data_IF_409191664895
#
_entry.id   IF_409191664895
#
_cell.length_a   1.000
_cell.length_b   1.000
_cell.length_c   1.000
_cell.angle_alpha   90.00
_cell.angle_beta   90.00
_cell.angle_gamma   90.00
#
_symmetry.space_group_name_H-M   'P 1'
#
loop_
_entity.id
_entity.type
_entity.pdbx_description
1 polymer ?
2 water ?
#
# COMPACT_ATOMS: atom_id res chain seq x y z
N UNK A 1 2.43 29.73 -13.59
CA UNK A 1 1.76 28.63 -12.91
C UNK A 1 2.69 27.54 -12.41
N UNK A 2 2.11 26.46 -11.86
CA UNK A 2 2.89 25.34 -11.33
C UNK A 2 3.02 24.21 -12.34
N UNK A 3 4.04 23.38 -12.13
CA UNK A 3 4.23 22.15 -12.87
C UNK A 3 4.66 21.07 -11.87
N UNK A 4 4.27 19.81 -12.09
CA UNK A 4 3.37 19.41 -13.17
C UNK A 4 1.95 19.77 -12.77
N UNK A 5 0.98 19.69 -13.70
CA UNK A 5 -0.36 19.90 -13.16
C UNK A 5 -0.67 18.67 -12.33
N UNK A 6 -1.33 18.86 -11.20
CA UNK A 6 -1.57 17.77 -10.29
C UNK A 6 -2.75 16.89 -10.70
N UNK A 7 -2.61 16.14 -11.79
CA UNK A 7 -3.68 15.24 -12.20
C UNK A 7 -3.59 13.89 -11.47
N UNK A 8 -2.42 13.62 -10.89
CA UNK A 8 -2.22 12.48 -9.99
C UNK A 8 -1.58 13.02 -8.71
N UNK A 9 -2.08 12.58 -7.56
CA UNK A 9 -1.60 13.07 -6.26
C UNK A 9 -0.99 11.92 -5.49
N UNK A 10 0.28 12.07 -5.09
CA UNK A 10 0.91 11.01 -4.31
C UNK A 10 0.54 11.19 -2.85
N UNK A 11 0.24 10.08 -2.18
CA UNK A 11 -0.38 10.15 -0.86
C UNK A 11 0.54 9.56 0.19
N UNK A 12 0.50 10.13 1.39
CA UNK A 12 1.24 9.64 2.55
C UNK A 12 2.73 9.43 2.28
N UNK A 13 3.34 10.40 1.60
CA UNK A 13 4.74 10.28 1.21
C UNK A 13 5.64 10.70 2.37
N UNK A 14 6.54 9.80 2.75
CA UNK A 14 7.39 9.98 3.91
C UNK A 14 8.56 10.89 3.57
N UNK A 15 9.31 11.35 4.57
CA UNK A 15 10.50 12.16 4.32
C UNK A 15 11.72 11.28 3.95
N UNK A 16 11.65 10.01 4.27
CA UNK A 16 12.75 9.09 3.97
C UNK A 16 12.22 7.65 3.87
N UNK A 17 12.92 6.81 3.11
CA UNK A 17 12.57 5.40 3.00
C UNK A 17 13.80 4.54 3.19
N UNK A 18 13.58 3.33 3.70
CA UNK A 18 14.64 2.33 3.84
C UNK A 18 15.29 2.03 2.50
N UNK A 19 16.63 2.08 2.45
CA UNK A 19 17.45 1.82 1.26
C UNK A 19 17.24 0.43 0.67
N UNK A 20 17.02 -0.58 1.53
CA UNK A 20 17.00 -1.95 1.01
C UNK A 20 15.75 -2.77 1.35
N UNK A 21 14.65 -2.07 1.59
CA UNK A 21 13.35 -2.70 1.76
C UNK A 21 12.45 -2.14 0.71
N UNK A 22 11.45 -2.91 0.28
CA UNK A 22 10.59 -2.45 -0.77
C UNK A 22 9.84 -1.22 -0.26
N UNK A 23 9.48 -0.31 -1.14
CA UNK A 23 8.63 0.79 -0.69
C UNK A 23 7.29 0.64 -1.34
N UNK A 24 6.26 1.11 -0.64
CA UNK A 24 4.92 1.07 -1.19
C UNK A 24 4.48 2.49 -1.51
N UNK A 25 4.33 2.75 -2.81
CA UNK A 25 4.00 4.07 -3.30
C UNK A 25 2.49 4.22 -3.54
N UNK A 26 1.88 5.19 -2.87
CA UNK A 26 0.43 5.35 -2.93
C UNK A 26 0.12 6.61 -3.69
N UNK A 27 -0.82 6.55 -4.61
CA UNK A 27 -1.19 7.74 -5.37
C UNK A 27 -2.65 7.67 -5.71
N UNK A 28 -3.25 8.83 -6.02
CA UNK A 28 -4.65 8.84 -6.46
C UNK A 28 -4.76 9.46 -7.84
N UNK A 29 -5.53 8.83 -8.70
CA UNK A 29 -5.86 9.41 -9.98
C UNK A 29 -7.02 10.40 -9.73
N UNK A 30 -6.86 11.65 -10.14
CA UNK A 30 -7.93 12.65 -10.00
C UNK A 30 -8.88 12.60 -11.18
N UNK A 31 -10.07 13.23 -11.06
CA UNK A 31 -10.99 13.32 -12.18
C UNK A 31 -10.38 13.91 -13.47
N UNK A 32 -9.24 14.56 -13.38
CA UNK A 32 -8.61 15.16 -14.54
C UNK A 32 -7.96 14.14 -15.46
N UNK A 33 -7.60 12.97 -14.95
CA UNK A 33 -6.84 12.03 -15.77
C UNK A 33 -7.66 10.77 -16.15
N UNK A 34 -7.48 10.30 -17.37
CA UNK A 34 -8.01 9.00 -17.75
C UNK A 34 -6.78 8.13 -17.90
N UNK A 35 -6.63 7.14 -17.01
CA UNK A 35 -5.39 6.37 -17.04
C UNK A 35 -5.24 5.56 -18.31
N UNK A 36 -4.01 5.17 -18.63
CA UNK A 36 -3.70 4.46 -19.86
C UNK A 36 -2.65 3.40 -19.53
N UNK A 37 -2.73 2.21 -20.15
CA UNK A 37 -1.83 1.08 -19.84
C UNK A 37 -0.32 1.39 -19.84
N UNK A 38 0.11 2.42 -20.57
CA UNK A 38 1.53 2.73 -20.65
C UNK A 38 1.92 3.93 -19.80
N UNK A 39 1.03 4.34 -18.89
CA UNK A 39 1.40 5.33 -17.89
C UNK A 39 2.35 4.65 -16.91
N UNK A 40 3.23 5.42 -16.29
CA UNK A 40 4.12 4.83 -15.28
C UNK A 40 4.45 5.79 -14.17
N UNK A 41 4.98 5.24 -13.09
CA UNK A 41 5.46 6.01 -11.96
C UNK A 41 6.95 5.78 -11.89
N UNK A 42 7.70 6.87 -11.89
CA UNK A 42 9.14 6.76 -11.78
C UNK A 42 9.59 7.36 -10.48
N UNK A 43 10.76 6.92 -10.03
CA UNK A 43 11.47 7.60 -8.97
C UNK A 43 12.55 8.43 -9.65
N UNK A 44 12.49 9.75 -9.42
CA UNK A 44 13.37 10.71 -10.10
C UNK A 44 14.17 11.49 -9.10
N UNK A 45 15.44 11.71 -9.39
CA UNK A 45 16.23 12.65 -8.58
C UNK A 45 15.64 14.06 -8.73
N UNK A 46 15.55 14.77 -7.60
CA UNK A 46 15.00 16.13 -7.64
C UNK A 46 15.78 16.99 -8.63
N UNK A 47 15.09 17.77 -9.44
CA UNK A 47 15.74 18.56 -10.47
C UNK A 47 15.60 17.97 -11.86
N UNK A 48 14.88 16.84 -11.98
CA UNK A 48 14.60 16.22 -13.27
C UNK A 48 14.03 17.24 -14.27
N UNK A 49 14.31 17.05 -15.56
CA UNK A 49 13.80 17.94 -16.60
C UNK A 49 12.67 17.32 -17.43
N UNK A 50 12.83 16.03 -17.76
CA UNK A 50 11.86 15.29 -18.56
C UNK A 50 11.76 13.88 -18.00
N UNK A 51 10.78 13.12 -18.48
CA UNK A 51 10.62 11.73 -18.08
C UNK A 51 11.84 10.83 -18.33
N UNK A 52 12.82 11.31 -19.09
CA UNK A 52 14.00 10.49 -19.39
C UNK A 52 14.95 10.40 -18.20
N UNK A 53 14.77 11.31 -17.22
CA UNK A 53 15.69 11.42 -16.09
C UNK A 53 15.41 10.44 -14.93
N UNK A 54 14.54 9.47 -15.13
CA UNK A 54 14.15 8.56 -14.03
C UNK A 54 15.33 7.75 -13.46
N UNK A 55 15.21 7.35 -12.19
CA UNK A 55 16.17 6.45 -11.58
C UNK A 55 15.69 4.99 -11.73
N UNK A 56 14.43 4.76 -11.42
CA UNK A 56 13.78 3.46 -11.66
C UNK A 56 12.30 3.72 -11.83
N UNK A 57 11.58 2.79 -12.45
CA UNK A 57 10.16 3.00 -12.71
C UNK A 57 9.36 1.69 -12.69
N UNK A 58 8.03 1.84 -12.66
CA UNK A 58 7.11 0.71 -12.84
C UNK A 58 5.94 1.19 -13.67
N UNK A 59 5.37 0.31 -14.50
CA UNK A 59 4.10 0.62 -15.14
C UNK A 59 3.02 0.83 -14.09
N UNK A 60 2.18 1.84 -14.29
CA UNK A 60 1.00 2.04 -13.47
C UNK A 60 -0.10 1.11 -13.99
N UNK A 61 -0.48 0.12 -13.18
CA UNK A 61 -1.49 -0.85 -13.63
C UNK A 61 -2.83 -0.15 -13.88
N UNK A 62 -3.51 -0.51 -14.96
CA UNK A 62 -4.80 0.06 -15.27
C UNK A 62 -5.83 -0.40 -14.23
N UNK A 63 -6.50 0.56 -13.57
CA UNK A 63 -7.51 0.24 -12.53
C UNK A 63 -8.67 -0.58 -13.09
N UNK A 64 -9.23 -1.46 -12.27
CA UNK A 64 -10.38 -2.26 -12.68
C UNK A 64 -11.66 -1.42 -12.62
N UNK A 65 -12.62 -1.76 -13.49
CA UNK A 65 -13.92 -1.11 -13.51
C UNK A 65 -13.76 0.41 -13.61
N UNK A 66 -12.85 0.86 -14.46
CA UNK A 66 -12.57 2.29 -14.50
C UNK A 66 -13.72 3.09 -15.12
N UNK A 67 -14.12 4.15 -14.41
CA UNK A 67 -15.15 5.06 -14.88
C UNK A 67 -14.56 6.47 -14.95
N UNK A 68 -14.64 7.12 -16.10
CA UNK A 68 -14.10 8.48 -16.23
C UNK A 68 -14.58 9.43 -15.14
N UNK A 69 -13.74 10.37 -14.71
CA UNK A 69 -14.14 11.37 -13.73
C UNK A 69 -14.02 10.91 -12.29
N UNK A 70 -13.62 9.65 -12.09
CA UNK A 70 -13.53 9.10 -10.74
C UNK A 70 -12.22 9.46 -10.05
N UNK A 71 -12.19 9.36 -8.72
CA UNK A 71 -10.94 9.44 -7.96
C UNK A 71 -10.55 8.00 -7.58
N UNK A 72 -9.34 7.58 -8.00
CA UNK A 72 -8.93 6.18 -7.83
C UNK A 72 -7.61 6.06 -7.05
N UNK A 73 -7.66 5.26 -5.98
CA UNK A 73 -6.49 4.98 -5.17
C UNK A 73 -5.69 3.82 -5.79
N UNK A 74 -4.38 3.98 -5.87
CA UNK A 74 -3.49 2.99 -6.46
C UNK A 74 -2.30 2.80 -5.55
N UNK A 75 -1.60 1.68 -5.73
CA UNK A 75 -0.42 1.41 -4.95
C UNK A 75 0.58 0.62 -5.81
N UNK A 76 1.86 0.94 -5.69
CA UNK A 76 2.90 0.21 -6.40
C UNK A 76 3.95 -0.15 -5.38
N UNK A 77 4.52 -1.35 -5.49
CA UNK A 77 5.64 -1.70 -4.63
C UNK A 77 6.91 -1.71 -5.44
N UNK A 78 7.84 -0.83 -5.09
CA UNK A 78 9.16 -0.83 -5.71
C UNK A 78 10.10 -1.71 -4.92
N UNK A 79 10.75 -2.66 -5.58
CA UNK A 79 11.72 -3.53 -4.89
C UNK A 79 12.92 -2.75 -4.39
N UNK A 80 13.45 -3.13 -3.24
CA UNK A 80 14.57 -2.39 -2.66
C UNK A 80 15.87 -2.46 -3.44
N UNK A 81 16.05 -3.53 -4.21
CA UNK A 81 17.25 -3.63 -5.01
C UNK A 81 17.19 -2.75 -6.25
N UNK A 82 16.03 -2.11 -6.47
CA UNK A 82 15.94 -1.12 -7.54
C UNK A 82 15.95 0.30 -6.99
N UNK A 83 15.93 0.43 -5.66
CA UNK A 83 15.91 1.74 -5.00
C UNK A 83 17.32 2.29 -4.82
N UNK A 84 17.43 3.63 -4.82
CA UNK A 84 18.73 4.23 -4.48
C UNK A 84 19.16 3.79 -3.09
N UNK A 85 20.47 3.75 -2.86
CA UNK A 85 20.96 3.53 -1.51
C UNK A 85 21.19 4.89 -0.86
N UNK A 86 21.85 4.91 0.32
CA UNK A 86 22.02 6.17 1.06
C UNK A 86 23.10 7.03 0.44
N UNK A 87 22.72 7.82 -0.55
CA UNK A 87 23.66 8.57 -1.36
C UNK A 87 23.60 10.07 -1.09
N UNK A 88 22.76 10.48 -0.14
CA UNK A 88 22.64 11.89 0.19
C UNK A 88 21.81 12.67 -0.81
N UNK A 89 21.28 12.01 -1.84
CA UNK A 89 20.49 12.73 -2.85
C UNK A 89 19.00 12.78 -2.47
N UNK A 90 18.28 13.74 -3.05
CA UNK A 90 16.82 13.79 -2.87
C UNK A 90 16.07 13.33 -4.12
N UNK A 91 15.00 12.56 -3.90
CA UNK A 91 14.20 12.00 -4.98
C UNK A 91 12.72 12.32 -4.79
N UNK A 92 11.94 12.19 -5.86
CA UNK A 92 10.47 12.22 -5.74
C UNK A 92 9.81 11.18 -6.65
N UNK A 93 8.54 10.89 -6.41
CA UNK A 93 7.78 10.10 -7.38
C UNK A 93 7.21 11.04 -8.43
N UNK A 94 7.12 10.57 -9.67
CA UNK A 94 6.39 11.31 -10.71
C UNK A 94 5.52 10.34 -11.51
N UNK A 95 4.31 10.78 -11.85
CA UNK A 95 3.44 10.01 -12.71
C UNK A 95 3.62 10.55 -14.13
N UNK A 96 3.90 9.65 -15.05
CA UNK A 96 4.19 10.02 -16.43
C UNK A 96 3.19 9.30 -17.30
N UNK A 97 2.46 10.05 -18.13
CA UNK A 97 1.51 9.44 -19.05
C UNK A 97 2.22 8.73 -20.20
N UNK A 98 1.47 7.93 -20.94
CA UNK A 98 2.02 7.30 -22.14
C UNK A 98 2.43 8.36 -23.19
N UNK A 99 1.79 9.52 -23.15
CA UNK A 99 2.18 10.64 -24.01
C UNK A 99 3.52 11.22 -23.56
N UNK A 100 4.07 10.67 -22.48
CA UNK A 100 5.37 11.09 -21.97
C UNK A 100 5.33 12.34 -21.09
N UNK A 101 4.14 12.78 -20.72
CA UNK A 101 4.03 14.00 -19.89
C UNK A 101 3.91 13.71 -18.39
N UNK A 102 4.68 14.43 -17.58
CA UNK A 102 4.62 14.28 -16.14
C UNK A 102 3.30 14.92 -15.67
N UNK A 103 2.47 14.17 -14.95
CA UNK A 103 1.16 14.68 -14.53
C UNK A 103 0.90 14.58 -13.02
N UNK A 104 1.96 14.43 -12.24
CA UNK A 104 1.87 14.37 -10.80
C UNK A 104 3.28 14.23 -10.27
N UNK A 105 3.55 14.82 -9.10
CA UNK A 105 4.85 14.63 -8.45
C UNK A 105 4.69 14.77 -6.94
N UNK A 106 5.49 14.02 -6.20
CA UNK A 106 5.37 13.92 -4.75
C UNK A 106 6.32 14.91 -4.12
N UNK A 107 6.17 15.09 -2.81
CA UNK A 107 7.20 15.78 -2.03
C UNK A 107 8.49 14.94 -2.07
N UNK A 108 9.64 15.59 -1.82
CA UNK A 108 10.94 14.92 -1.93
C UNK A 108 11.29 14.05 -0.74
N UNK A 109 12.17 13.08 -0.97
CA UNK A 109 12.61 12.19 0.10
C UNK A 109 14.00 11.65 -0.18
N UNK A 110 14.65 11.14 0.86
CA UNK A 110 15.92 10.46 0.65
C UNK A 110 15.90 9.03 1.16
N UNK A 111 16.86 8.22 0.75
CA UNK A 111 16.88 6.85 1.16
C UNK A 111 17.95 6.66 2.23
N UNK A 112 17.51 6.33 3.44
CA UNK A 112 18.40 6.18 4.58
C UNK A 112 17.69 5.49 5.74
N UNK A 113 18.46 5.15 6.78
CA UNK A 113 17.88 4.67 8.03
C UNK A 113 17.01 5.76 8.65
N UNK A 114 15.80 5.42 9.06
CA UNK A 114 14.87 6.39 9.65
C UNK A 114 15.42 7.04 10.92
N UNK A 115 14.95 8.25 11.24
CA UNK A 115 15.28 8.92 12.49
C UNK A 115 14.66 8.22 13.70
N UNK B 6 -16.88 -15.30 8.99
CA UNK B 6 -16.73 -15.70 10.40
C UNK B 6 -15.74 -16.87 10.55
N UNK B 7 -15.11 -17.26 9.45
CA UNK B 7 -14.18 -18.38 9.45
C UNK B 7 -12.78 -18.00 9.96
N UNK B 8 -12.42 -16.72 9.84
CA UNK B 8 -11.23 -16.17 10.49
C UNK B 8 -11.62 -14.96 11.34
N UNK B 9 -11.37 -15.04 12.65
CA UNK B 9 -11.74 -13.96 13.54
C UNK B 9 -10.55 -13.08 13.91
N UNK B 10 -10.71 -11.79 13.70
CA UNK B 10 -9.70 -10.85 14.16
C UNK B 10 -9.97 -10.54 15.62
N UNK B 11 -8.90 -10.51 16.42
CA UNK B 11 -9.03 -10.46 17.87
C UNK B 11 -8.45 -9.19 18.46
N UNK B 12 -9.13 -8.65 19.46
CA UNK B 12 -8.65 -7.49 20.19
C UNK B 12 -8.36 -6.31 19.27
N UNK B 13 -9.22 -6.11 18.28
CA UNK B 13 -9.02 -5.07 17.28
C UNK B 13 -9.45 -3.72 17.86
N UNK B 14 -8.54 -2.75 17.85
CA UNK B 14 -8.84 -1.44 18.43
C UNK B 14 -9.65 -0.55 17.51
N UNK B 15 -10.06 0.61 18.03
CA UNK B 15 -10.84 1.58 17.26
C UNK B 15 -9.90 2.50 16.49
N UNK B 16 -8.64 2.52 16.91
CA UNK B 16 -7.64 3.34 16.26
C UNK B 16 -6.25 2.73 16.45
N UNK B 17 -5.32 3.07 15.56
CA UNK B 17 -3.94 2.62 15.71
C UNK B 17 -3.03 3.80 15.40
N UNK B 18 -1.89 3.85 16.05
CA UNK B 18 -0.92 4.91 15.77
C UNK B 18 -0.40 4.70 14.34
N UNK B 19 -0.32 5.79 13.57
CA UNK B 19 0.11 5.77 12.16
C UNK B 19 1.58 5.39 11.97
N UNK B 20 2.44 5.82 12.87
CA UNK B 20 3.87 5.59 12.62
C UNK B 20 4.57 4.61 13.55
N UNK B 21 3.81 3.66 14.08
CA UNK B 21 4.38 2.61 14.92
C UNK B 21 3.94 1.28 14.36
N UNK B 22 4.66 0.20 14.66
CA UNK B 22 4.25 -1.09 14.12
C UNK B 22 2.94 -1.53 14.73
N UNK B 23 2.14 -2.22 13.93
CA UNK B 23 0.83 -2.65 14.40
C UNK B 23 0.85 -4.16 14.57
N UNK B 24 0.32 -4.65 15.68
CA UNK B 24 0.23 -6.09 15.90
C UNK B 24 -1.18 -6.63 15.69
N UNK B 25 -1.32 -7.40 14.62
CA UNK B 25 -2.61 -7.90 14.17
C UNK B 25 -2.78 -9.35 14.63
N UNK B 26 -3.77 -9.58 15.50
CA UNK B 26 -4.02 -10.90 16.05
C UNK B 26 -5.27 -11.46 15.39
N UNK B 27 -5.23 -12.73 15.03
CA UNK B 27 -6.41 -13.38 14.46
C UNK B 27 -6.42 -14.86 14.77
N UNK B 28 -7.57 -15.49 14.55
CA UNK B 28 -7.75 -16.91 14.86
C UNK B 28 -8.18 -17.69 13.63
N UNK B 29 -7.41 -18.72 13.28
CA UNK B 29 -7.86 -19.66 12.28
C UNK B 29 -8.83 -20.61 12.98
N UNK B 30 -10.12 -20.45 12.73
CA UNK B 30 -11.16 -21.29 13.34
C UNK B 30 -11.17 -22.67 12.69
N UNK B 31 -11.89 -23.64 13.29
CA UNK B 31 -12.02 -24.96 12.64
C UNK B 31 -12.63 -24.91 11.23
N UNK B 32 -13.40 -23.87 10.93
CA UNK B 32 -14.12 -23.79 9.65
C UNK B 32 -13.22 -23.53 8.44
N UNK B 33 -11.94 -23.27 8.67
CA UNK B 33 -11.01 -23.12 7.56
C UNK B 33 -9.67 -23.82 7.74
N UNK B 34 -9.13 -24.26 6.61
CA UNK B 34 -7.82 -24.85 6.51
C UNK B 34 -6.98 -23.74 5.89
N UNK B 35 -5.84 -23.41 6.50
CA UNK B 35 -5.00 -22.35 5.93
C UNK B 35 -4.28 -22.80 4.67
N UNK B 36 -3.83 -21.87 3.85
CA UNK B 36 -3.04 -22.21 2.66
C UNK B 36 -1.88 -21.22 2.54
N UNK B 37 -0.70 -21.71 2.12
CA UNK B 37 0.57 -20.94 2.19
C UNK B 37 0.62 -19.66 1.34
N UNK B 38 -0.42 -19.40 0.55
CA UNK B 38 -0.51 -18.14 -0.16
C UNK B 38 -1.56 -17.23 0.47
N UNK B 39 -2.13 -17.66 1.58
CA UNK B 39 -3.09 -16.83 2.30
C UNK B 39 -2.39 -15.58 2.81
N UNK B 40 -3.16 -14.51 2.98
CA UNK B 40 -2.59 -13.24 3.43
C UNK B 40 -3.60 -12.39 4.18
N UNK B 41 -3.10 -11.40 4.90
CA UNK B 41 -3.93 -10.46 5.62
C UNK B 41 -3.69 -9.08 5.04
N UNK B 42 -4.76 -8.39 4.66
CA UNK B 42 -4.62 -7.04 4.16
C UNK B 42 -5.21 -5.99 5.08
N UNK B 43 -4.71 -4.77 4.97
CA UNK B 43 -5.38 -3.62 5.54
C UNK B 43 -6.18 -2.96 4.40
N UNK B 44 -7.50 -3.04 4.48
CA UNK B 44 -8.36 -2.48 3.43
C UNK B 44 -9.13 -1.27 3.93
N UNK B 45 -9.24 -0.24 3.09
CA UNK B 45 -10.16 0.86 3.39
C UNK B 45 -11.59 0.36 3.23
N UNK B 46 -12.48 0.68 4.16
CA UNK B 46 -13.89 0.28 4.05
C UNK B 46 -14.51 0.82 2.77
N UNK B 47 -15.35 0.01 2.14
CA UNK B 47 -15.92 0.34 0.84
C UNK B 47 -15.26 -0.42 -0.29
N UNK B 48 -14.27 -1.23 0.07
CA UNK B 48 -13.57 -2.08 -0.89
C UNK B 48 -14.54 -3.07 -1.52
N UNK B 49 -14.24 -3.48 -2.75
CA UNK B 49 -15.11 -4.36 -3.51
C UNK B 49 -14.47 -5.71 -3.72
N UNK B 50 -13.19 -5.69 -4.09
CA UNK B 50 -12.44 -6.90 -4.40
C UNK B 50 -11.16 -7.00 -3.54
N UNK B 51 -10.42 -8.09 -3.68
CA UNK B 51 -9.22 -8.29 -2.86
C UNK B 51 -8.04 -7.46 -3.36
N UNK B 52 -8.15 -6.95 -4.60
CA UNK B 52 -7.08 -6.14 -5.17
C UNK B 52 -7.04 -4.73 -4.60
N UNK B 53 -8.07 -4.38 -3.81
CA UNK B 53 -8.19 -3.03 -3.26
C UNK B 53 -7.46 -2.82 -1.92
N UNK B 54 -6.39 -3.57 -1.67
CA UNK B 54 -5.67 -3.45 -0.39
C UNK B 54 -4.78 -2.22 -0.32
N UNK B 55 -4.51 -1.76 0.89
CA UNK B 55 -3.60 -0.64 1.10
C UNK B 55 -2.20 -1.17 1.28
N UNK B 56 -2.08 -2.22 2.10
CA UNK B 56 -0.85 -2.96 2.26
C UNK B 56 -1.25 -4.36 2.71
N UNK B 57 -0.31 -5.31 2.62
CA UNK B 57 -0.60 -6.69 3.02
C UNK B 57 0.65 -7.40 3.57
N UNK B 58 0.41 -8.53 4.23
CA UNK B 58 1.49 -9.41 4.66
C UNK B 58 0.99 -10.84 4.46
N UNK B 59 1.87 -11.73 4.04
CA UNK B 59 1.52 -13.15 3.94
C UNK B 59 1.21 -13.69 5.32
N UNK B 60 0.16 -14.51 5.41
CA UNK B 60 -0.11 -15.23 6.64
C UNK B 60 0.60 -16.57 6.53
N UNK B 61 1.74 -16.72 7.22
CA UNK B 61 2.56 -17.93 7.13
C UNK B 61 1.78 -19.15 7.59
N UNK B 62 1.95 -20.27 6.87
CA UNK B 62 1.31 -21.53 7.23
C UNK B 62 1.68 -21.91 8.66
N UNK B 63 0.69 -22.32 9.44
CA UNK B 63 0.96 -22.77 10.81
C UNK B 63 1.79 -24.05 10.79
N UNK B 64 2.88 -24.06 11.54
CA UNK B 64 3.72 -25.24 11.68
C UNK B 64 2.92 -26.42 12.23
N UNK B 65 3.13 -27.62 11.68
CA UNK B 65 2.45 -28.83 12.11
C UNK B 65 0.94 -28.65 12.26
N UNK B 66 0.30 -28.10 11.23
CA UNK B 66 -1.14 -27.90 11.26
C UNK B 66 -1.89 -29.22 11.42
N UNK B 67 -2.75 -29.29 12.42
CA UNK B 67 -3.70 -30.40 12.49
C UNK B 67 -5.07 -29.87 12.07
N UNK B 68 -5.74 -30.56 11.15
CA UNK B 68 -7.01 -30.09 10.62
C UNK B 68 -8.07 -29.89 11.71
N UNK B 69 -9.02 -28.99 11.46
CA UNK B 69 -10.10 -28.72 12.40
C UNK B 69 -9.68 -28.02 13.68
N UNK B 70 -8.40 -27.71 13.82
CA UNK B 70 -7.88 -27.12 15.05
C UNK B 70 -8.18 -25.63 15.19
N UNK B 71 -7.79 -25.07 16.33
CA UNK B 71 -7.92 -23.64 16.57
C UNK B 71 -6.53 -23.02 16.81
N UNK B 72 -6.13 -22.14 15.90
CA UNK B 72 -4.79 -21.55 15.92
C UNK B 72 -4.83 -20.03 16.00
N UNK B 73 -4.07 -19.45 16.92
CA UNK B 73 -3.97 -17.99 17.03
C UNK B 73 -2.66 -17.48 16.45
N UNK B 74 -2.74 -16.44 15.62
CA UNK B 74 -1.60 -15.91 14.89
C UNK B 74 -1.36 -14.42 15.16
N UNK B 75 -0.10 -13.99 15.02
CA UNK B 75 0.26 -12.57 15.11
C UNK B 75 0.97 -12.14 13.83
N UNK B 76 0.67 -10.93 13.35
CA UNK B 76 1.39 -10.33 12.24
C UNK B 76 1.77 -8.89 12.61
N UNK B 77 3.05 -8.57 12.55
CA UNK B 77 3.46 -7.21 12.77
C UNK B 77 3.56 -6.47 11.43
N UNK B 78 2.65 -5.53 11.22
CA UNK B 78 2.73 -4.63 10.07
C UNK B 78 3.64 -3.47 10.43
N UNK B 79 4.57 -3.13 9.53
CA UNK B 79 5.52 -2.05 9.82
C UNK B 79 4.89 -0.67 9.70
N UNK B 80 5.27 0.26 10.56
CA UNK B 80 4.70 1.61 10.54
C UNK B 80 4.85 2.31 9.21
N UNK B 81 5.92 2.06 8.48
CA UNK B 81 6.13 2.79 7.24
C UNK B 81 5.33 2.23 6.05
N UNK B 82 4.51 1.22 6.32
CA UNK B 82 3.55 0.75 5.31
C UNK B 82 2.12 1.09 5.70
N UNK B 83 1.95 1.69 6.88
CA UNK B 83 0.60 1.96 7.38
C UNK B 83 0.07 3.31 6.85
N UNK B 84 -1.26 3.47 6.78
CA UNK B 84 -1.70 4.81 6.40
C UNK B 84 -1.36 5.86 7.46
N UNK B 85 -1.50 7.13 7.05
CA UNK B 85 -1.34 8.25 7.97
C UNK B 85 -2.71 8.59 8.56
N UNK B 86 -2.77 9.65 9.35
CA UNK B 86 -4.07 10.13 9.84
C UNK B 86 -4.80 10.83 8.70
N UNK B 87 -5.54 10.05 7.90
CA UNK B 87 -6.27 10.57 6.74
C UNK B 87 -7.78 10.62 6.94
N UNK B 88 -8.22 10.37 8.18
CA UNK B 88 -9.64 10.39 8.48
C UNK B 88 -10.42 9.19 7.97
N UNK B 89 -9.78 8.35 7.15
CA UNK B 89 -10.49 7.24 6.52
C UNK B 89 -10.59 6.04 7.44
N UNK B 90 -11.58 5.18 7.22
CA UNK B 90 -11.72 3.94 8.00
C UNK B 90 -11.11 2.77 7.26
N UNK B 91 -10.35 1.96 7.99
CA UNK B 91 -9.73 0.76 7.44
C UNK B 91 -10.18 -0.46 8.24
N UNK B 92 -10.07 -1.65 7.65
CA UNK B 92 -10.30 -2.89 8.39
C UNK B 92 -9.28 -3.95 7.97
N UNK B 93 -9.17 -5.00 8.78
CA UNK B 93 -8.38 -6.17 8.43
C UNK B 93 -9.25 -7.13 7.65
N UNK B 94 -8.67 -7.77 6.65
CA UNK B 94 -9.35 -8.84 5.92
C UNK B 94 -8.42 -10.02 5.70
N UNK B 95 -8.90 -11.21 6.01
CA UNK B 95 -8.13 -12.40 5.70
C UNK B 95 -8.54 -12.86 4.31
N UNK B 96 -7.54 -13.06 3.45
CA UNK B 96 -7.75 -13.47 2.06
C UNK B 96 -7.08 -14.81 1.80
N UNK B 97 -7.81 -15.78 1.22
CA UNK B 97 -7.19 -17.07 0.92
C UNK B 97 -6.37 -17.02 -0.36
N UNK B 98 -5.70 -18.13 -0.68
CA UNK B 98 -4.83 -18.20 -1.85
C UNK B 98 -5.53 -17.87 -3.17
N UNK B 99 -6.83 -18.16 -3.25
CA UNK B 99 -7.63 -17.93 -4.47
C UNK B 99 -8.19 -16.51 -4.55
N UNK B 100 -8.50 -15.91 -3.41
CA UNK B 100 -9.00 -14.55 -3.36
C UNK B 100 -10.35 -14.31 -2.68
N UNK B 101 -10.85 -15.33 -1.98
CA UNK B 101 -12.09 -15.18 -1.22
C UNK B 101 -11.81 -14.57 0.15
N UNK B 102 -12.64 -13.62 0.55
CA UNK B 102 -12.52 -13.04 1.89
C UNK B 102 -13.25 -13.93 2.91
N UNK B 103 -12.53 -14.36 3.94
CA UNK B 103 -13.12 -15.22 4.96
C UNK B 103 -12.90 -14.63 6.34
N UNK B 104 -12.51 -13.37 6.37
CA UNK B 104 -12.33 -12.66 7.63
C UNK B 104 -12.35 -11.17 7.36
N UNK B 105 -13.00 -10.43 8.25
CA UNK B 105 -13.04 -8.97 8.15
C UNK B 105 -13.28 -8.44 9.54
N UNK B 106 -12.50 -7.44 9.94
CA UNK B 106 -12.55 -6.93 11.31
C UNK B 106 -13.45 -5.70 11.40
N UNK B 107 -13.73 -5.28 12.62
CA UNK B 107 -14.36 -3.99 12.85
C UNK B 107 -13.44 -2.91 12.25
N UNK B 108 -14.01 -1.79 11.79
CA UNK B 108 -13.17 -0.74 11.23
C UNK B 108 -12.33 0.00 12.28
N UNK B 109 -11.38 0.81 11.82
CA UNK B 109 -10.51 1.59 12.69
C UNK B 109 -9.83 2.69 11.89
N UNK B 110 -9.28 3.67 12.60
CA UNK B 110 -8.60 4.77 11.93
C UNK B 110 -7.17 4.85 12.40
N UNK B 111 -6.30 5.40 11.58
CA UNK B 111 -4.95 5.64 12.03
C UNK B 111 -4.85 7.08 12.53
N UNK B 112 -4.42 7.24 13.77
CA UNK B 112 -4.46 8.53 14.48
C UNK B 112 -4.02 8.36 15.92
N UNK B 113 -3.97 9.45 16.65
CA UNK B 113 -3.73 9.38 18.09
C UNK B 113 -5.00 8.92 18.81
N UNK B 114 -4.82 8.25 19.95
CA UNK B 114 -5.95 7.68 20.67
C UNK B 114 -6.62 8.67 21.61
N UNK B 115 -7.80 8.29 22.09
CA UNK B 115 -8.45 8.98 23.22
C UNK B 115 -7.68 8.71 24.52
#
# INVERSE_FOLDING_TARGET
GPSSPAHVIFQNVAKSYLPNAHLECHYTLTPYIHPHPKDWVGIFKVGWSTARDYYTFLWSPMPEHYVEGSTVNCVLAFQGYYLPNDDGEFYQFCYVTHKGEIRGASTPFQFRASSPVEELLTMEDEGNSDMLVVTTKA
GPSSPAHVIFQNVAKSYLPNAHLECHYTLTPYIHPHPKDWVGIFKVGWSTARDYYTFLWSPMPEHYVEGSTVNCVLAFQGYYLPNDDGEFYQFCYVTHKGEIRGASTPFQFRASSPVEELLTMEDEGNSDMLVVTTKA
#
